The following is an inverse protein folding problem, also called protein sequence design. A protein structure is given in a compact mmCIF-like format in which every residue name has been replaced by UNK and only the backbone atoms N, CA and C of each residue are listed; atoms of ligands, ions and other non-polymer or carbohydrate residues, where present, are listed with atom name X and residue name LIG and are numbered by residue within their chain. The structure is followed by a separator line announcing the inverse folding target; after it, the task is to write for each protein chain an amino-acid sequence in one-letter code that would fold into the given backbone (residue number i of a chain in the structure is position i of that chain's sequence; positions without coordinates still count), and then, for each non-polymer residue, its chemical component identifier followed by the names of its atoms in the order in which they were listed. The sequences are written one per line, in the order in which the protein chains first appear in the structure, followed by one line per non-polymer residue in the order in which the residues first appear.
data_IF_043474150932
#
_entry.id   IF_043474150932
#
_cell.length_a   1.000
_cell.length_b   1.000
_cell.length_c   1.000
_cell.angle_alpha   90.00
_cell.angle_beta   90.00
_cell.angle_gamma   90.00
#
_symmetry.space_group_name_H-M   'P 1'
#
loop_
_entity.id
_entity.type
_entity.pdbx_description
1 polymer ?
#
# COMPACT_ATOMS: atom_id res chain seq x y z
N UNK A 1 -3.14 61.67 50.70
CA UNK A 1 -2.29 63.45 50.22
C UNK A 1 -2.31 63.27 49.03
N UNK A 2 -3.29 64.11 48.14
CA UNK A 2 -3.02 64.81 46.89
C UNK A 2 -2.43 64.42 45.99
N UNK A 3 -3.22 64.13 44.94
CA UNK A 3 -2.89 64.65 42.94
C UNK A 3 -2.09 66.34 43.16
N UNK A 4 -1.43 66.27 41.91
CA UNK A 4 -2.18 66.73 40.96
C UNK A 4 -1.62 65.98 39.44
N UNK A 5 -2.24 65.93 37.94
CA UNK A 5 -3.11 66.98 37.36
C UNK A 5 -2.25 66.91 36.11
N UNK A 6 -2.82 67.46 34.87
CA UNK A 6 -2.26 67.72 33.08
C UNK A 6 -2.97 67.43 32.38
N UNK A 7 -4.27 67.54 31.68
CA UNK A 7 -4.73 68.64 30.46
C UNK A 7 -4.08 68.49 29.46
N UNK A 8 -4.60 67.90 28.16
CA UNK A 8 -5.84 69.46 27.79
C UNK A 8 -6.33 68.75 26.58
N UNK A 9 -7.50 68.99 26.63
CA UNK A 9 -8.34 69.42 25.51
C UNK A 9 -8.26 69.14 24.03
N UNK A 10 -9.11 69.16 22.55
CA UNK A 10 -10.42 69.83 23.02
C UNK A 10 -10.86 69.60 21.61
N UNK A 11 -12.33 69.81 20.91
CA UNK A 11 -12.98 70.17 19.86
C UNK A 11 -12.82 69.44 18.96
N UNK A 12 -13.86 69.04 17.87
CA UNK A 12 -15.53 69.92 17.35
C UNK A 12 -15.87 68.48 16.67
N UNK A 13 -16.94 68.41 17.08
CA UNK A 13 -18.63 69.46 16.37
C UNK A 13 -18.63 68.29 15.15
N UNK A 14 -20.64 68.35 15.65
CA UNK A 14 -21.44 68.62 14.08
C UNK A 14 -21.94 67.21 13.96
N UNK A 15 -23.15 67.16 14.51
CA UNK A 15 -24.57 66.03 13.43
C UNK A 15 -24.39 66.42 11.87
N UNK A 16 -24.75 65.30 11.40
CA UNK A 16 -25.89 65.29 10.94
C UNK A 16 -26.57 64.52 10.53
N UNK A 17 -27.95 63.43 9.79
CA UNK A 17 -28.43 62.68 9.03
C UNK A 17 -27.92 62.79 7.80
N UNK A 18 -28.22 61.88 6.96
CA UNK A 18 -29.00 61.30 5.82
C UNK A 18 -29.02 60.17 5.20
N UNK A 19 -30.68 59.93 5.23
CA UNK A 19 -31.26 58.59 4.10
C UNK A 19 -30.44 57.70 3.52
N UNK A 20 -31.53 56.50 3.60
CA UNK A 20 -31.87 55.17 2.66
C UNK A 20 -31.07 55.57 0.79
N UNK A 21 -30.69 54.55 0.49
CA UNK A 21 -30.49 53.89 -0.99
C UNK A 21 -30.45 52.67 -1.64
N UNK A 22 -31.39 51.74 -1.91
CA UNK A 22 -31.03 50.92 -2.77
C UNK A 22 -29.69 50.97 -3.52
N UNK A 23 -28.93 49.66 -3.31
CA UNK A 23 -28.08 49.46 -4.95
C UNK A 23 -28.13 47.81 -4.82
N UNK A 24 -29.44 47.54 -6.07
CA UNK A 24 -28.49 46.31 -6.88
C UNK A 24 -26.82 46.43 -7.61
N UNK A 25 -26.62 45.14 -7.14
CA UNK A 25 -25.15 45.07 -7.71
C UNK A 25 -25.14 43.48 -8.52
N UNK A 26 -24.88 43.32 -9.64
CA UNK A 26 -25.02 42.16 -10.68
C UNK A 26 -23.28 41.54 -10.71
N UNK A 27 -23.70 40.53 -10.32
CA UNK A 27 -22.43 39.62 -11.12
C UNK A 27 -22.89 38.40 -11.26
N UNK A 28 -23.17 38.55 -12.73
CA UNK A 28 -23.27 36.95 -13.71
C UNK A 28 -21.66 36.87 -14.08
N UNK A 29 -21.42 35.72 -13.75
CA UNK A 29 -21.09 34.88 -15.19
C UNK A 29 -20.32 33.59 -14.64
N UNK A 30 -21.23 32.16 -15.13
CA UNK A 30 -20.76 31.43 -16.00
C UNK A 30 -19.69 30.54 -15.52
N UNK A 31 -19.80 29.02 -15.63
CA UNK A 31 -20.07 28.30 -16.44
C UNK A 31 -20.36 26.77 -15.73
N UNK A 32 -21.45 25.84 -16.38
CA UNK A 32 -21.40 24.60 -16.18
C UNK A 32 -20.22 24.31 -17.77
N UNK A 33 -19.07 23.11 -16.76
CA UNK A 33 -19.54 22.09 -17.61
C UNK A 33 -18.78 20.53 -17.17
N UNK A 34 -19.18 19.82 -17.35
CA UNK A 34 -18.53 18.27 -17.28
C UNK A 34 -18.43 17.61 -16.27
N UNK A 35 -19.51 16.45 -15.96
CA UNK A 35 -19.39 15.02 -15.03
C UNK A 35 -18.45 14.65 -15.24
N UNK A 36 -17.45 15.05 -13.93
CA UNK A 36 -16.59 13.74 -13.53
C UNK A 36 -16.39 13.50 -11.94
N UNK A 37 -17.27 13.18 -11.55
CA UNK A 37 -17.78 13.49 -9.82
C UNK A 37 -16.82 12.71 -9.20
N UNK A 38 -16.01 13.27 -8.90
CA UNK A 38 -15.40 12.57 -7.97
C UNK A 38 -15.64 13.08 -6.43
N UNK A 39 -16.64 11.86 -5.94
CA UNK A 39 -16.83 12.06 -4.71
C UNK A 39 -15.90 11.55 -3.54
N UNK A 40 -15.33 13.06 -3.45
CA UNK A 40 -14.36 13.22 -2.19
C UNK A 40 -15.26 13.64 -0.95
N UNK A 41 -15.29 13.55 0.06
CA UNK A 41 -15.89 13.71 1.24
C UNK A 41 -15.28 14.36 2.36
N UNK A 42 -15.59 14.99 3.47
CA UNK A 42 -15.05 15.52 3.94
C UNK A 42 -15.43 14.72 5.38
N UNK A 43 -15.84 13.58 5.38
CA UNK A 43 -16.02 13.02 6.64
C UNK A 43 -15.25 12.18 7.11
N UNK A 44 -13.83 11.95 7.40
CA UNK A 44 -13.30 10.85 7.54
C UNK A 44 -12.16 10.84 8.55
N UNK A 45 -11.45 9.97 9.18
CA UNK A 45 -10.41 10.51 10.34
C UNK A 45 -9.12 11.00 9.80
N UNK A 46 -9.53 12.07 8.27
CA UNK A 46 -7.86 12.24 7.76
C UNK A 46 -7.93 13.85 7.36
N UNK A 47 -7.19 14.50 7.76
CA UNK A 47 -7.64 16.05 7.45
C UNK A 47 -7.96 16.02 5.94
N UNK A 48 -7.79 15.15 5.37
CA UNK A 48 -7.61 15.38 3.77
C UNK A 48 -8.84 14.68 3.34
N UNK A 49 -9.49 14.81 2.12
CA UNK A 49 -10.83 14.92 0.78
C UNK A 49 -10.13 13.37 1.01
N UNK A 50 -11.00 12.36 1.28
CA UNK A 50 -10.96 10.69 0.49
C UNK A 50 -12.30 10.68 -0.14
N UNK A 51 -12.01 9.45 -0.75
CA UNK A 51 -12.65 8.55 -1.60
C UNK A 51 -12.90 7.05 -0.87
N UNK A 52 -13.95 6.79 -0.87
CA UNK A 52 -14.33 5.67 -0.38
C UNK A 52 -14.47 4.63 -1.69
N UNK A 53 -13.60 2.84 -1.85
CA UNK A 53 -13.70 2.37 -2.71
C UNK A 53 -13.79 1.16 -1.93
N UNK A 54 -14.80 0.33 -2.69
CA UNK A 54 -15.00 -0.93 -2.06
C UNK A 54 -14.19 -2.04 -2.64
N UNK A 55 -13.94 -2.71 -2.02
CA UNK A 55 -13.09 -3.91 -2.29
C UNK A 55 -13.36 -5.15 -1.29
N UNK A 56 -13.69 -6.03 -1.89
CA UNK A 56 -14.11 -7.79 -1.53
C UNK A 56 -15.28 -7.15 -0.47
N UNK A 57 -16.10 -6.47 -1.00
CA UNK A 57 -17.67 -5.77 0.10
C UNK A 57 -17.07 -5.35 1.16
N UNK A 58 -15.58 -5.21 1.35
CA UNK A 58 -15.23 -4.19 2.20
C UNK A 58 -15.02 -2.22 2.07
N UNK A 59 -15.30 -1.42 3.04
CA UNK A 59 -15.20 0.31 2.38
C UNK A 59 -13.98 0.21 3.09
N UNK A 60 -13.08 1.44 1.93
CA UNK A 60 -11.91 1.55 2.58
C UNK A 60 -11.52 3.13 2.03
N UNK A 61 -11.61 4.25 2.95
CA UNK A 61 -11.43 5.79 2.26
C UNK A 61 -9.59 5.71 1.94
N UNK A 62 -9.57 6.23 0.52
CA UNK A 62 -8.39 7.16 0.13
C UNK A 62 -8.29 8.26 -0.21
N UNK A 63 -7.08 8.87 0.06
CA UNK A 63 -6.89 10.08 -0.59
C UNK A 63 -7.15 10.11 -1.88
N UNK A 64 -7.85 10.86 -2.34
CA UNK A 64 -8.25 11.79 -3.21
C UNK A 64 -7.18 12.30 -4.22
N UNK A 65 -6.55 12.55 -3.43
CA UNK A 65 -4.95 13.71 -4.87
C UNK A 65 -4.55 11.77 -5.35
N UNK A 66 -4.29 11.01 -4.10
CA UNK A 66 -3.40 9.86 -5.28
C UNK A 66 -4.28 9.28 -5.64
N UNK A 67 -5.37 8.91 -5.67
CA UNK A 67 -6.33 8.88 -6.98
C UNK A 67 -5.99 9.12 -8.01
N UNK A 68 -6.38 10.62 -7.85
CA UNK A 68 -6.30 11.73 -9.24
C UNK A 68 -4.67 11.14 -10.13
N UNK A 69 -3.26 10.80 -9.01
CA UNK A 69 -2.49 10.37 -9.69
C UNK A 69 -2.38 8.95 -10.40
N UNK A 70 -3.13 8.89 -9.41
CA UNK A 70 -3.09 7.23 -10.13
C UNK A 70 -4.67 6.44 -10.23
N UNK A 71 -4.89 7.30 -11.70
CA UNK A 71 -6.55 6.85 -11.56
C UNK A 71 -6.38 5.67 -12.15
N UNK A 72 -5.87 4.18 -12.47
CA UNK A 72 -6.51 3.10 -12.36
C UNK A 72 -6.09 2.34 -11.09
N UNK A 73 -5.91 2.72 -10.24
CA UNK A 73 -5.56 1.80 -8.91
C UNK A 73 -6.55 1.19 -8.52
N UNK A 74 -7.61 1.60 -8.34
CA UNK A 74 -9.21 1.40 -7.74
C UNK A 74 -9.26 0.05 -8.55
N UNK A 75 -9.20 0.14 -10.03
CA UNK A 75 -9.86 -0.63 -10.87
C UNK A 75 -8.61 -1.93 -10.70
N UNK A 76 -7.29 -1.36 -10.91
CA UNK A 76 -6.00 -2.59 -10.79
C UNK A 76 -6.23 -3.44 -9.19
N UNK A 77 -6.91 -2.82 -8.49
CA UNK A 77 -6.48 -3.10 -6.91
C UNK A 77 -7.77 -4.66 -6.71
N UNK A 78 -9.06 -3.91 -7.16
CA UNK A 78 -9.89 -4.94 -7.33
C UNK A 78 -10.01 -6.47 -8.06
N UNK A 79 -9.11 -5.73 -9.74
CA UNK A 79 -8.37 -7.14 -10.28
C UNK A 79 -7.80 -7.68 -9.95
N UNK A 80 -7.01 -7.22 -8.63
CA UNK A 80 -6.25 -8.01 -8.49
C UNK A 80 -6.60 -8.95 -7.51
N UNK A 81 -7.49 -8.51 -6.64
CA UNK A 81 -8.22 -8.67 -5.01
C UNK A 81 -8.60 -9.92 -5.20
N UNK A 82 -9.81 -9.46 -5.86
CA UNK A 82 -10.61 -10.59 -6.65
C UNK A 82 -10.12 -11.64 -7.50
N UNK A 83 -9.03 -11.50 -8.05
CA UNK A 83 -8.05 -13.40 -9.08
C UNK A 83 -7.74 -14.11 -7.26
N UNK A 84 -7.36 -13.39 -6.27
CA UNK A 84 -6.68 -13.93 -4.87
C UNK A 84 -7.68 -14.46 -3.80
N UNK A 85 -7.60 -15.61 -3.46
CA UNK A 85 -7.96 -15.81 -2.01
C UNK A 85 -7.89 -15.04 -0.61
N UNK A 86 -8.75 -15.15 0.31
CA UNK A 86 -8.28 -14.22 0.99
C UNK A 86 -7.27 -14.89 2.00
N UNK A 87 -6.96 -16.28 1.89
CA UNK A 87 -5.57 -17.36 2.46
C UNK A 87 -4.45 -16.58 2.22
N UNK A 88 -4.30 -16.22 0.94
CA UNK A 88 -3.17 -15.90 0.00
C UNK A 88 -3.08 -14.21 0.51
N UNK A 89 -4.19 -13.29 0.04
CA UNK A 89 -4.15 -12.03 0.27
C UNK A 89 -5.16 -11.38 1.27
N UNK A 90 -4.18 -11.67 2.64
CA UNK A 90 -5.13 -11.52 3.87
C UNK A 90 -6.30 -9.58 3.53
N UNK A 91 -7.30 -9.05 4.42
CA UNK A 91 -7.49 -7.65 3.93
C UNK A 91 -6.26 -7.06 4.87
N UNK A 92 -5.79 -7.44 5.84
CA UNK A 92 -4.82 -7.08 6.81
C UNK A 92 -3.82 -5.57 5.83
N UNK A 93 -3.09 -6.50 4.62
CA UNK A 93 -2.28 -6.55 3.32
C UNK A 93 -3.25 -5.23 3.17
N UNK A 94 -3.99 -5.46 2.34
CA UNK A 94 -4.96 -4.41 1.79
C UNK A 94 -5.29 -2.90 2.71
N UNK A 95 -5.33 -3.16 4.50
CA UNK A 95 -5.35 -1.97 5.00
C UNK A 95 -3.74 -1.89 5.35
N UNK A 96 -3.12 -2.50 5.39
CA UNK A 96 -1.53 -1.75 5.13
C UNK A 96 -1.22 -0.93 3.88
N UNK A 97 -1.46 -1.18 3.13
CA UNK A 97 -1.67 -0.49 1.48
C UNK A 97 -2.72 0.97 1.52
N UNK A 98 -3.54 0.87 2.09
CA UNK A 98 -4.18 1.85 2.18
C UNK A 98 -4.07 2.78 3.37
N UNK A 99 -3.25 2.52 4.35
CA UNK A 99 -2.95 3.19 5.66
C UNK A 99 -1.63 3.57 4.80
N UNK A 100 -0.45 3.08 4.15
CA UNK A 100 0.47 3.75 3.64
C UNK A 100 0.27 5.11 2.09
N UNK A 101 -1.19 4.45 1.99
CA UNK A 101 -1.29 5.45 0.77
C UNK A 101 -1.88 7.14 1.55
N UNK A 102 -2.37 6.61 2.71
CA UNK A 102 -3.42 7.87 3.62
C UNK A 102 -2.19 8.54 3.76
N UNK A 103 -1.24 8.02 4.69
CA UNK A 103 -0.47 8.21 5.44
C UNK A 103 1.29 7.89 5.82
N UNK A 104 1.74 7.33 4.54
CA UNK A 104 3.54 7.18 4.60
C UNK A 104 3.67 6.83 5.01
N UNK A 105 2.92 5.64 5.89
CA UNK A 105 3.11 4.55 7.33
C UNK A 105 2.20 3.75 7.69
N UNK A 106 2.96 2.50 7.78
CA UNK A 106 1.75 1.32 8.56
C UNK A 106 3.05 0.43 9.34
N UNK A 107 2.50 0.01 10.42
CA UNK A 107 3.02 -1.17 11.13
C UNK A 107 2.91 -2.10 10.72
N UNK A 108 3.95 -3.15 10.77
CA UNK A 108 4.35 -4.64 10.52
C UNK A 108 5.58 -5.18 10.56
N UNK A 109 5.54 -6.30 11.36
CA UNK A 109 6.52 -7.22 12.05
C UNK A 109 6.40 -8.37 11.55
N UNK A 110 6.15 -8.73 10.28
CA UNK A 110 5.72 -10.26 9.97
C UNK A 110 6.10 -10.45 8.25
N UNK A 111 7.57 -10.88 8.34
CA UNK A 111 7.88 -10.75 6.68
C UNK A 111 7.22 -11.07 5.82
N UNK A 112 6.20 -12.44 6.03
CA UNK A 112 5.61 -12.68 4.65
C UNK A 112 4.39 -11.16 4.24
N UNK A 113 4.03 -10.52 5.66
CA UNK A 113 3.32 -9.77 5.00
C UNK A 113 4.01 -8.70 4.04
N UNK A 114 5.09 -8.38 4.20
CA UNK A 114 6.08 -6.89 3.87
C UNK A 114 6.27 -7.62 2.27
N UNK A 115 6.33 -9.15 1.82
CA UNK A 115 6.45 -9.63 0.80
C UNK A 115 5.27 -9.56 -0.24
N UNK A 116 4.20 -10.01 0.93
CA UNK A 116 2.74 -9.84 0.31
C UNK A 116 2.45 -8.24 -0.43
N UNK A 117 2.36 -7.73 0.58
CA UNK A 117 2.36 -6.39 0.68
C UNK A 117 3.13 -5.54 -0.66
N UNK A 118 4.46 -6.07 -1.07
CA UNK A 118 5.00 -5.81 -1.87
C UNK A 118 5.04 -6.20 -3.55
N UNK A 119 4.20 -7.75 -3.45
CA UNK A 119 3.95 -7.90 -4.69
C UNK A 119 2.38 -7.47 -5.08
N UNK A 120 1.91 -6.90 -3.86
CA UNK A 120 0.39 -6.47 -4.46
C UNK A 120 0.94 -5.22 -5.00
N UNK A 121 1.51 -4.38 -4.52
CA UNK A 121 2.09 -2.72 -4.66
C UNK A 121 2.49 -3.14 -6.16
N UNK A 122 3.21 -3.99 -6.58
CA UNK A 122 4.42 -4.18 -8.01
C UNK A 122 2.81 -4.25 -9.24
N UNK A 123 1.45 -4.97 -8.53
CA UNK A 123 0.57 -5.33 -9.78
C UNK A 123 -0.46 -4.33 -9.66
N UNK A 124 -0.76 -3.45 -8.25
CA UNK A 124 -1.31 -1.95 -8.61
C UNK A 124 -0.88 -1.15 -8.81
N UNK A 125 0.42 -1.61 -9.72
CA UNK A 125 1.68 0.08 -10.01
C UNK A 125 1.00 1.30 -8.75
N UNK A 126 1.44 0.61 -7.23
CA UNK A 126 1.53 1.21 -6.06
C UNK A 126 2.86 2.31 -5.99
N UNK A 127 4.42 2.47 -6.81
CA UNK A 127 5.02 2.43 -6.66
C UNK A 127 5.85 3.38 -5.36
N UNK A 128 5.52 4.13 -4.54
CA UNK A 128 6.48 4.74 -3.13
C UNK A 128 5.97 3.34 -2.54
N UNK A 129 4.92 2.81 -2.11
CA UNK A 129 4.45 1.86 -1.00
C UNK A 129 5.40 0.40 -1.55
N UNK A 130 5.75 -0.17 -2.60
CA UNK A 130 6.22 -0.75 -3.26
C UNK A 130 7.69 -0.55 -2.77
N UNK A 131 7.93 0.44 -3.34
CA UNK A 131 9.67 0.95 -3.31
C UNK A 131 10.08 0.64 -0.74
N UNK A 132 9.34 1.42 -0.45
CA UNK A 132 8.92 1.24 0.84
C UNK A 132 9.16 -0.38 1.55
N UNK A 133 8.03 -0.98 1.09
CA UNK A 133 7.89 -2.48 1.81
C UNK A 133 9.22 -3.11 1.08
N UNK A 134 9.82 -3.13 -0.08
CA UNK A 134 11.31 -3.53 -0.05
C UNK A 134 12.01 -2.86 0.72
N UNK A 135 12.63 -1.63 0.89
CA UNK A 135 13.49 -0.82 2.33
C UNK A 135 13.54 -1.68 3.52
N UNK A 136 11.80 -1.75 3.66
CA UNK A 136 11.81 -2.69 5.10
C UNK A 136 12.20 -4.32 5.26
N UNK A 137 11.97 -4.64 4.10
CA UNK A 137 12.59 -5.98 3.82
C UNK A 137 14.27 -6.02 3.94
N UNK A 138 14.78 -5.37 2.83
CA UNK A 138 16.44 -5.30 3.22
C UNK A 138 16.85 -4.61 4.41
N UNK A 139 15.93 -4.27 5.51
CA UNK A 139 16.60 -3.98 6.34
C UNK A 139 16.07 -5.04 7.33
N UNK A 140 15.76 -6.09 7.14
CA UNK A 140 14.69 -7.02 7.91
C UNK A 140 16.20 -7.66 8.57
N UNK A 141 16.41 -7.98 9.89
CA UNK A 141 17.52 -8.59 10.14
C UNK A 141 17.06 -9.74 10.79
N UNK A 142 15.61 -10.25 11.02
CA UNK A 142 14.68 -11.59 12.08
C UNK A 142 15.43 -12.39 11.51
N UNK A 143 14.73 -13.50 11.97
CA UNK A 143 14.79 -14.94 11.38
C UNK A 143 13.69 -15.17 11.31
N UNK A 144 13.71 -15.48 10.42
CA UNK A 144 12.06 -16.29 9.37
C UNK A 144 12.14 -17.86 9.81
N UNK A 145 11.01 -18.24 10.32
CA UNK A 145 10.83 -20.08 10.38
C UNK A 145 10.42 -20.19 8.98
N UNK A 146 10.55 -22.09 9.00
CA UNK A 146 11.05 -22.83 8.08
C UNK A 146 9.31 -22.96 7.31
N UNK A 147 8.74 -22.46 8.12
CA UNK A 147 6.71 -22.34 7.44
C UNK A 147 6.65 -21.27 6.68
N UNK A 148 7.00 -19.95 7.65
CA UNK A 148 6.70 -18.95 7.17
C UNK A 148 7.68 -18.29 5.72
N UNK A 149 8.82 -18.85 5.94
CA UNK A 149 9.57 -18.97 4.68
C UNK A 149 9.19 -19.82 3.09
N UNK A 150 8.53 -20.86 3.33
CA UNK A 150 8.14 -21.69 2.39
C UNK A 150 6.68 -21.14 1.71
N UNK A 151 5.95 -19.81 2.63
CA UNK A 151 5.01 -18.90 2.38
C UNK A 151 5.31 -18.12 1.56
N UNK A 152 6.95 -17.55 1.93
CA UNK A 152 7.48 -16.38 1.23
C UNK A 152 7.74 -17.01 -0.11
N UNK A 153 8.80 -18.14 -0.32
CA UNK A 153 8.67 -18.57 -1.05
C UNK A 153 7.79 -18.84 -2.62
N UNK A 154 6.45 -19.79 -1.92
CA UNK A 154 5.41 -19.52 -3.28
C UNK A 154 5.15 -18.09 -3.17
N UNK A 155 4.61 -17.28 -2.81
CA UNK A 155 4.87 -15.86 -2.75
C UNK A 155 5.44 -15.15 -4.00
N UNK A 156 6.54 -15.04 -3.53
CA UNK A 156 7.55 -14.56 -5.01
C UNK A 156 7.55 -15.31 -5.56
N UNK A 157 7.50 -16.46 -6.02
CA UNK A 157 8.16 -17.77 -7.14
C UNK A 157 6.99 -18.09 -8.19
N UNK A 158 5.99 -18.19 -7.31
CA UNK A 158 4.41 -18.19 -8.75
C UNK A 158 3.84 -16.89 -7.99
N UNK A 159 3.79 -15.69 -8.28
CA UNK A 159 3.57 -14.58 -8.71
C UNK A 159 3.77 -14.39 -9.82
N UNK A 160 2.84 -14.15 -11.00
CA UNK A 160 2.79 -13.40 -12.20
C UNK A 160 3.77 -12.39 -12.61
N UNK A 161 4.15 -11.19 -11.49
CA UNK A 161 4.79 -10.13 -11.74
C UNK A 161 4.90 -9.98 -10.42
N UNK A 162 6.64 -9.83 -10.54
CA UNK A 162 7.60 -9.93 -9.34
C UNK A 162 8.65 -9.13 -9.69
N UNK A 163 8.90 -8.33 -8.95
CA UNK A 163 10.16 -7.24 -9.30
C UNK A 163 11.67 -7.85 -9.00
N UNK A 164 12.33 -7.62 -9.67
CA UNK A 164 13.81 -8.16 -9.37
C UNK A 164 14.59 -8.32 -8.25
N UNK A 165 14.54 -6.99 -7.50
CA UNK A 165 15.11 -6.63 -6.29
C UNK A 165 14.77 -7.28 -5.03
N UNK A 166 12.80 -8.13 -5.41
CA UNK A 166 12.38 -8.79 -4.50
C UNK A 166 12.96 -10.02 -4.21
N UNK A 167 13.32 -10.90 -5.92
CA UNK A 167 14.00 -12.14 -5.54
C UNK A 167 15.55 -11.88 -5.39
N UNK A 168 15.91 -11.17 -5.69
CA UNK A 168 17.34 -10.49 -5.22
C UNK A 168 17.34 -10.45 -3.27
N UNK A 169 16.84 -9.99 -2.69
CA UNK A 169 16.12 -9.95 -1.33
C UNK A 169 16.01 -11.26 -0.97
N UNK A 170 15.10 -12.18 -1.41
CA UNK A 170 14.97 -13.51 -1.12
C UNK A 170 16.42 -14.28 -1.09
N UNK A 171 17.24 -14.18 -2.17
CA UNK A 171 18.47 -15.28 -2.71
C UNK A 171 19.23 -14.51 -1.59
N UNK A 172 19.39 -13.59 -1.46
CA UNK A 172 20.57 -12.48 -0.25
C UNK A 172 20.37 -13.49 0.97
N UNK A 173 18.89 -13.10 1.65
CA UNK A 173 18.66 -13.69 2.56
C UNK A 173 18.37 -15.37 2.77
N UNK A 174 18.61 -16.49 1.84
CA UNK A 174 18.17 -17.62 1.44
C UNK A 174 20.28 -18.37 1.96
N UNK A 175 20.92 -17.34 1.17
CA UNK A 175 22.31 -18.09 1.08
C UNK A 175 23.38 -16.83 2.44
N UNK A 176 22.30 -16.20 3.17
CA UNK A 176 23.36 -15.66 4.22
C UNK A 176 23.01 -16.96 5.12
N UNK A 177 22.60 -17.28 5.51
CA UNK A 177 23.00 -19.09 6.39
C UNK A 177 22.77 -20.35 6.07
N UNK A 178 23.87 -20.63 5.51
CA UNK A 178 24.25 -21.53 4.97
C UNK A 178 22.71 -23.25 5.14
N UNK A 179 22.97 -23.14 6.31
CA UNK A 179 21.83 -24.36 6.65
C UNK A 179 20.05 -23.73 6.32
N UNK A 180 20.18 -22.67 6.17
CA UNK A 180 18.60 -22.41 5.50
C UNK A 180 17.85 -23.16 4.89
N UNK A 181 18.69 -23.59 3.60
CA UNK A 181 17.80 -24.56 2.59
C UNK A 181 17.76 -25.69 3.30
N UNK A 182 18.66 -26.50 4.05
CA UNK A 182 18.53 -27.68 4.69
C UNK A 182 17.59 -27.83 5.68
N UNK A 183 17.10 -27.09 6.31
CA UNK A 183 16.24 -26.38 7.20
C UNK A 183 14.39 -25.91 6.56
N UNK A 184 14.90 -25.55 5.43
CA UNK A 184 13.42 -25.99 4.73
C UNK A 184 13.11 -26.80 4.00
N UNK A 185 14.15 -27.90 3.17
CA UNK A 185 13.87 -28.62 2.72
C UNK A 185 13.20 -30.07 3.79
N UNK A 186 13.38 -29.69 5.67
CA UNK A 186 12.74 -30.48 6.33
C UNK A 186 11.94 -30.62 6.54
N UNK A 187 11.13 -28.92 6.53
CA UNK A 187 9.78 -28.36 6.92
C UNK A 187 8.76 -29.18 6.11
N UNK A 188 7.81 -29.42 7.05
CA UNK A 188 6.55 -30.28 6.73
C UNK A 188 5.78 -29.61 5.68
N UNK A 189 6.13 -28.06 5.95
CA UNK A 189 4.73 -26.91 5.12
C UNK A 189 5.92 -26.67 4.02
N UNK A 190 7.42 -27.07 3.52
CA UNK A 190 8.07 -27.43 2.18
C UNK A 190 7.32 -27.97 1.57
N UNK A 191 7.30 -29.84 2.30
CA UNK A 191 7.27 -30.64 1.40
C UNK A 191 5.49 -30.35 0.91
N UNK A 192 4.51 -30.23 1.94
CA UNK A 192 3.16 -29.95 1.42
C UNK A 192 3.32 -29.08 -0.11
N UNK A 193 3.72 -28.01 0.39
CA UNK A 193 4.05 -27.09 -0.60
C UNK A 193 4.58 -27.45 -2.01
N UNK A 194 5.21 -28.62 -2.12
CA UNK A 194 5.96 -29.35 -3.23
C UNK A 194 5.19 -30.01 -4.06
N UNK A 195 4.39 -30.54 -3.25
CA UNK A 195 3.12 -31.68 -3.41
C UNK A 195 1.83 -30.70 -4.39
N UNK A 196 1.78 -29.75 -3.71
CA UNK A 196 0.56 -28.73 -4.23
C UNK A 196 1.11 -27.76 -5.69
N UNK A 197 2.39 -27.55 -5.16
CA UNK A 197 3.21 -26.47 -6.40
C UNK A 197 4.76 -26.53 -6.68
N UNK A 198 4.49 -27.98 -7.52
CA UNK A 198 6.14 -28.87 -7.61
C UNK A 198 7.45 -27.69 -8.66
N UNK A 199 6.85 -26.47 -9.31
CA UNK A 199 7.42 -25.96 -9.86
C UNK A 199 8.55 -24.97 -8.49
N UNK A 200 8.11 -24.85 -7.71
CA UNK A 200 8.42 -23.78 -6.19
C UNK A 200 9.53 -24.43 -6.23
N UNK A 201 10.28 -25.85 -5.75
CA UNK A 201 11.43 -26.01 -5.45
C UNK A 201 12.43 -25.65 -6.98
N UNK A 202 11.83 -26.12 -8.10
CA UNK A 202 12.76 -25.63 -9.45
C UNK A 202 13.21 -24.34 -9.45
N UNK A 203 12.22 -23.56 -9.31
CA UNK A 203 12.04 -22.14 -9.42
C UNK A 203 12.57 -21.31 -8.41
N UNK A 204 12.88 -21.87 -6.75
CA UNK A 204 14.04 -21.63 -6.08
C UNK A 204 15.35 -22.39 -6.44
N UNK A 205 15.27 -23.25 -6.70
CA UNK A 205 16.89 -23.87 -7.16
C UNK A 205 17.55 -22.91 -8.13
N UNK A 206 16.55 -22.23 -9.09
CA UNK A 206 17.04 -21.91 -10.10
C UNK A 206 17.58 -20.27 -9.63
N UNK A 207 16.80 -19.86 -8.98
CA UNK A 207 17.05 -18.15 -8.49
C UNK A 207 18.08 -18.33 -7.21
N UNK A 208 18.36 -19.58 -6.79
CA UNK A 208 20.04 -19.59 -6.22
C UNK A 208 21.25 -20.16 -7.01
N UNK A 209 20.99 -20.44 -8.23
CA UNK A 209 21.94 -20.99 -9.36
C UNK A 209 22.44 -22.25 -8.64
N UNK A 210 21.61 -22.65 -7.47
CA UNK A 210 21.52 -24.37 -7.62
C UNK A 210 21.01 -25.26 -9.30
N UNK A 211 22.06 -26.20 -9.72
CA UNK A 211 21.92 -26.68 -10.57
C UNK A 211 20.72 -28.04 -10.13
N UNK A 212 19.53 -27.67 -10.77
CA UNK A 212 18.38 -29.13 -10.40
C UNK A 212 18.80 -30.18 -10.87
N UNK A 213 19.01 -30.68 -9.95
CA UNK A 213 18.69 -32.58 -10.32
C UNK A 213 18.41 -32.78 -11.50
N UNK A 214 19.21 -33.67 -12.17
CA UNK A 214 18.22 -34.17 -13.30
C UNK A 214 16.93 -34.86 -13.28
N UNK A 215 15.82 -33.91 -14.21
CA UNK A 215 14.53 -34.55 -13.97
C UNK A 215 14.89 -36.67 -14.33
N UNK A 216 14.70 -37.68 -13.71
CA UNK A 216 14.77 -38.84 -14.20
C UNK A 216 13.69 -39.05 -14.89
N UNK A 217 13.49 -38.93 -15.96
CA UNK A 217 12.13 -39.04 -16.82
C UNK A 217 11.71 -40.58 -16.97
N UNK A 218 12.00 -41.43 -15.84
CA UNK A 218 12.26 -43.42 -16.06
C UNK A 218 11.03 -43.90 -16.06
N UNK A 219 9.63 -43.39 -15.44
CA UNK A 219 8.26 -43.84 -15.47
C UNK A 219 7.87 -43.95 -16.65
N UNK A 220 8.19 -44.32 -17.17
CA UNK A 220 7.19 -44.98 -18.58
C UNK A 220 7.14 -46.53 -17.96
N UNK A 221 5.21 -46.22 -17.70
CA UNK A 221 4.37 -47.57 -17.39
C UNK A 221 4.55 -48.46 -18.63
N UNK A 222 5.51 -49.81 -18.54
CA UNK A 222 5.25 -50.78 -18.91
C UNK A 222 4.25 -51.96 -18.42
#
# INVERSE_FOLDING_TARGET
GSTPHGHSHSHSGHSHSHHRGDGLGHNKLFSEDSHRGSNCTKASDFDFPTKDIAVRGKTYSVRCSYLAEASKFEADLQKYVDKKSKKILSDRIIEMLISFINREWYGNDIALDEVTMNVLCTNVTAKSAFEHSLKRLQKYDGEIDPFEMSEICATILCSDKVDDKLKDWLKKYMLKVPDRIEELDRSQKWAELNEELPEVRARLAELLGLKPPPVDDNHRIL
#
